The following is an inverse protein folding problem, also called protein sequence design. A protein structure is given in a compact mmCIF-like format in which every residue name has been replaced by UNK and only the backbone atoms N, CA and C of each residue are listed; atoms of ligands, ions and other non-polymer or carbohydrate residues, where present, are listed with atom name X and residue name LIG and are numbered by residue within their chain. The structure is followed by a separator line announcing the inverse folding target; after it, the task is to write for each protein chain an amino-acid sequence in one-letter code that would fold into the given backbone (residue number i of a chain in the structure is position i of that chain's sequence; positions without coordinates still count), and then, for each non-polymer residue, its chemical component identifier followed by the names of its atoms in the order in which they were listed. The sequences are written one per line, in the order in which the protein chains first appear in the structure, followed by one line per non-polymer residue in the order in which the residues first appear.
data_IF_220766333800
#
_entry.id   IF_220766333800
#
_cell.length_a   1.000
_cell.length_b   1.000
_cell.length_c   1.000
_cell.angle_alpha   90.00
_cell.angle_beta   90.00
_cell.angle_gamma   90.00
#
_symmetry.space_group_name_H-M   'P 1'
#
loop_
_entity.id
_entity.type
_entity.pdbx_description
1 polymer ?
#
# COMPACT_ATOMS: atom_id res chain seq x y z
N UNK A 1 -4.56 -17.18 -21.70
CA UNK A 1 -4.82 -15.97 -20.91
C UNK A 1 -3.88 -16.09 -20.02
N UNK A 2 -3.60 -14.87 -19.57
CA UNK A 2 -2.13 -14.53 -18.81
C UNK A 2 -2.93 -14.82 -16.83
N UNK A 3 -3.36 -15.82 -16.46
CA UNK A 3 -3.60 -15.99 -15.54
C UNK A 3 -3.16 -15.56 -13.81
N UNK A 4 -2.14 -15.53 -14.50
CA UNK A 4 -0.66 -14.70 -13.50
C UNK A 4 -1.67 -13.00 -13.31
N UNK A 5 -1.65 -12.78 -14.59
CA UNK A 5 -1.79 -11.12 -14.62
C UNK A 5 -3.17 -10.63 -14.15
N UNK A 6 -4.55 -11.42 -14.12
CA UNK A 6 -5.60 -11.64 -13.72
C UNK A 6 -5.89 -11.80 -12.15
N UNK A 7 -4.83 -12.65 -11.76
CA UNK A 7 -4.63 -12.83 -10.26
C UNK A 7 -4.10 -11.23 -9.71
N UNK A 8 -2.97 -10.97 -10.12
CA UNK A 8 -2.17 -10.01 -9.96
C UNK A 8 -3.67 -8.35 -9.86
N UNK A 9 -4.01 -8.32 -10.54
CA UNK A 9 -4.75 -7.21 -10.97
C UNK A 9 -6.18 -7.46 -9.45
N UNK A 10 -6.71 -8.62 -9.34
CA UNK A 10 -7.65 -8.75 -8.35
C UNK A 10 -6.81 -8.47 -7.20
N UNK A 11 -5.73 -9.08 -6.89
CA UNK A 11 -5.05 -8.60 -5.26
C UNK A 11 -4.72 -7.45 -5.34
N UNK A 12 -4.28 -6.43 -6.68
CA UNK A 12 -4.10 -4.80 -6.45
C UNK A 12 -5.26 -4.25 -5.97
N UNK A 13 -6.41 -4.72 -6.57
CA UNK A 13 -7.51 -3.83 -6.55
C UNK A 13 -8.43 -4.03 -5.10
N UNK A 14 -8.11 -5.53 -4.63
CA UNK A 14 -8.47 -6.17 -3.12
C UNK A 14 -7.42 -5.27 -2.23
N UNK A 15 -6.31 -5.03 -2.60
CA UNK A 15 -5.45 -4.40 -1.27
C UNK A 15 -5.76 -2.70 -1.11
N UNK A 16 -6.08 -2.34 -2.13
CA UNK A 16 -5.76 -0.69 -2.43
C UNK A 16 -7.21 -0.55 -1.67
N UNK A 17 -8.68 -1.02 -1.92
CA UNK A 17 -9.56 -1.25 -1.42
C UNK A 17 -9.55 -1.25 0.37
N UNK A 18 -8.76 -2.23 0.71
CA UNK A 18 -7.87 -2.38 2.08
C UNK A 18 -7.24 -0.86 2.84
N UNK A 19 -6.68 -0.51 1.87
CA UNK A 19 -5.57 0.46 2.15
C UNK A 19 -6.11 1.92 2.46
N UNK A 20 -7.53 2.28 1.44
CA UNK A 20 -8.29 3.13 1.41
C UNK A 20 -8.91 3.04 2.57
N UNK A 21 -9.31 1.85 3.15
CA UNK A 21 -10.46 1.98 4.45
C UNK A 21 -9.40 1.74 5.39
N UNK A 22 -8.21 1.51 5.64
CA UNK A 22 -7.30 1.57 6.74
C UNK A 22 -6.93 3.27 6.79
N UNK A 23 -6.68 3.70 5.67
CA UNK A 23 -6.32 5.34 5.83
C UNK A 23 -7.35 6.00 6.43
N UNK A 24 -8.74 5.33 6.04
CA UNK A 24 -10.00 6.42 6.67
C UNK A 24 -10.03 5.85 8.22
N UNK A 25 -9.88 5.01 8.55
CA UNK A 25 -9.76 4.78 9.96
C UNK A 25 -8.49 5.22 10.96
N UNK A 26 -7.79 5.31 10.22
CA UNK A 26 -6.32 5.80 11.05
C UNK A 26 -6.44 7.30 10.64
N UNK A 27 -7.24 8.02 9.85
CA UNK A 27 -7.22 9.15 9.67
C UNK A 27 -7.80 9.83 11.08
N UNK A 28 -9.09 8.98 11.28
CA UNK A 28 -10.30 9.39 12.44
C UNK A 28 -8.80 9.37 14.28
N UNK A 29 -8.19 8.64 13.96
CA UNK A 29 -7.73 8.02 15.29
C UNK A 29 -6.31 9.37 15.65
N UNK A 30 -6.19 9.33 17.22
CA UNK A 30 -5.61 10.14 17.92
C UNK A 30 -3.64 10.16 17.05
N UNK A 31 -3.01 11.09 17.25
CA UNK A 31 -1.57 10.97 17.03
C UNK A 31 -0.81 9.76 17.29
N UNK A 32 0.31 9.05 16.66
CA UNK A 32 0.08 9.19 14.94
C UNK A 32 -0.91 8.87 14.21
N UNK A 33 -2.04 8.39 14.41
CA UNK A 33 -3.33 7.97 13.19
C UNK A 33 -2.96 8.71 11.92
N UNK A 34 -2.71 10.09 11.91
CA UNK A 34 -2.90 10.67 10.41
C UNK A 34 -0.87 10.32 9.96
N UNK A 35 -0.41 9.71 10.28
CA UNK A 35 0.77 9.35 9.41
C UNK A 35 0.24 7.95 9.33
N UNK A 36 0.23 7.69 9.91
CA UNK A 36 -0.31 5.94 9.44
C UNK A 36 -1.24 5.71 8.31
N UNK A 37 -2.10 6.68 8.42
CA UNK A 37 -3.08 6.44 7.19
C UNK A 37 -2.81 7.26 5.79
N UNK A 38 -2.01 8.59 6.43
CA UNK A 38 -0.78 9.01 4.95
C UNK A 38 -0.11 7.73 4.42
N UNK A 39 0.33 6.89 5.02
CA UNK A 39 1.37 6.01 4.51
C UNK A 39 0.22 4.82 3.91
N UNK A 40 -0.62 4.36 4.62
CA UNK A 40 -1.61 3.78 3.43
C UNK A 40 -2.10 3.90 2.57
N UNK A 41 -2.40 5.47 2.14
CA UNK A 41 -2.73 5.87 1.29
C UNK A 41 -1.57 5.80 -0.15
N UNK A 42 -0.47 5.97 0.87
CA UNK A 42 1.02 5.42 -0.22
C UNK A 42 1.17 4.20 -0.77
N UNK A 43 0.54 3.50 -0.12
CA UNK A 43 0.88 1.87 -0.24
C UNK A 43 -0.35 1.73 -1.48
N UNK A 44 -1.76 1.89 -1.36
CA UNK A 44 -2.78 1.76 -1.89
C UNK A 44 -2.36 2.39 -3.39
N UNK A 45 -2.23 4.15 -3.13
CA UNK A 45 -1.31 4.01 -4.75
C UNK A 45 -0.66 3.64 -5.51
N UNK A 46 0.66 3.21 -4.70
CA UNK A 46 1.89 2.55 -4.98
C UNK A 46 1.46 1.46 -5.85
N UNK A 47 0.32 0.22 -5.33
CA UNK A 47 -0.09 -0.73 -6.34
C UNK A 47 -1.28 -0.30 -7.29
N UNK A 48 -1.89 0.85 -7.20
CA UNK A 48 -2.96 1.20 -8.33
C UNK A 48 -1.65 1.37 -9.47
N UNK A 49 -0.98 1.83 -9.13
CA UNK A 49 0.28 2.69 -10.41
C UNK A 49 0.72 1.35 -10.82
N UNK A 50 1.03 0.93 -9.95
CA UNK A 50 2.32 -0.69 -10.94
C UNK A 50 1.23 -1.66 -11.50
N UNK A 51 -0.30 -1.22 -11.27
CA UNK A 51 -1.02 -1.99 -11.72
C UNK A 51 -1.50 -1.58 -13.36
N UNK A 52 -1.76 -0.15 -13.21
CA UNK A 52 -1.83 0.66 -14.60
C UNK A 52 -0.46 0.36 -15.64
N UNK A 53 0.39 0.80 -14.53
CA UNK A 53 1.59 1.01 -15.67
C UNK A 53 1.62 -0.73 -16.24
N UNK A 54 1.89 -1.82 -15.95
CA UNK A 54 1.76 -2.79 -16.12
C UNK A 54 0.40 -3.10 -16.97
N UNK A 55 -0.90 -2.54 -16.76
CA UNK A 55 -1.85 -3.14 -18.04
C UNK A 55 -1.69 -2.00 -19.38
N UNK A 56 -0.89 -1.18 -19.07
CA UNK A 56 -0.64 -0.08 -20.36
C UNK A 56 0.00 -0.46 -21.33
N UNK A 57 0.82 -1.14 -21.13
CA UNK A 57 2.05 -1.94 -21.72
C UNK A 57 3.09 -1.04 -22.59
N UNK A 58 2.80 0.17 -21.96
CA UNK A 58 4.27 1.19 -21.88
C UNK A 58 5.85 0.10 -21.60
N UNK A 59 6.47 0.04 -22.23
CA UNK A 59 7.42 -0.60 -22.27
C UNK A 59 8.82 -0.34 -20.76
N UNK A 60 8.10 -0.17 -20.03
CA UNK A 60 8.41 0.55 -19.07
C UNK A 60 9.37 -0.65 -17.51
N UNK A 61 9.77 -1.74 -18.32
CA UNK A 61 10.66 -2.70 -17.70
C UNK A 61 11.16 -2.30 -16.73
N UNK A 62 12.48 -1.40 -16.97
CA UNK A 62 13.03 -1.15 -15.69
C UNK A 62 12.25 -0.41 -14.43
N UNK A 63 10.90 0.41 -14.73
CA UNK A 63 10.11 0.93 -13.46
C UNK A 63 8.88 0.09 -12.88
N UNK A 64 8.78 -0.85 -13.47
CA UNK A 64 7.56 -2.00 -12.74
C UNK A 64 8.49 -2.47 -11.51
N UNK A 65 9.91 -3.29 -11.32
CA UNK A 65 10.64 -3.29 -10.49
C UNK A 65 10.76 -2.50 -9.21
N UNK A 66 11.07 -1.30 -9.99
CA UNK A 66 11.24 0.13 -8.80
C UNK A 66 10.15 0.46 -7.99
N UNK A 67 9.05 0.23 -8.47
CA UNK A 67 7.83 0.36 -7.82
C UNK A 67 7.36 -0.76 -6.50
N UNK A 68 7.51 -1.66 -7.09
CA UNK A 68 7.67 -2.78 -6.18
C UNK A 68 8.64 -2.74 -5.17
N UNK A 69 9.59 -2.18 -5.21
CA UNK A 69 10.93 -1.51 -4.17
C UNK A 69 10.12 -0.64 -3.31
N UNK A 70 9.62 0.23 -3.87
CA UNK A 70 8.77 1.71 -3.44
C UNK A 70 7.76 1.18 -2.52
N UNK A 71 6.94 0.24 -3.02
CA UNK A 71 5.91 -0.59 -2.23
C UNK A 71 6.04 -0.95 -1.33
N UNK A 72 7.31 -2.13 -0.95
CA UNK A 72 7.76 -2.54 0.06
C UNK A 72 8.20 -1.61 1.02
N UNK A 73 8.78 -0.70 1.00
CA UNK A 73 9.63 0.34 1.97
C UNK A 73 8.55 0.84 2.74
N UNK A 74 7.63 1.82 1.46
CA UNK A 74 6.33 2.07 2.58
C UNK A 74 5.56 1.16 3.43
N UNK A 75 5.61 0.29 2.83
CA UNK A 75 4.37 -0.85 3.11
C UNK A 75 5.43 -1.67 4.87
N UNK A 76 6.95 -1.46 5.01
CA UNK A 76 7.59 -1.50 5.88
C UNK A 76 7.63 -0.07 6.89
N UNK A 77 7.44 0.93 6.53
CA UNK A 77 7.22 2.23 7.02
C UNK A 77 6.17 1.74 7.82
N UNK A 78 4.81 1.72 7.31
CA UNK A 78 3.60 1.67 7.75
C UNK A 78 3.72 0.83 8.77
N UNK A 79 4.62 -0.62 9.04
CA UNK A 79 4.41 -1.52 9.49
C UNK A 79 4.87 -0.89 10.89
N UNK A 80 6.02 -0.42 11.32
CA UNK A 80 6.83 0.28 11.88
C UNK A 80 6.37 1.25 12.93
N UNK A 81 5.59 2.20 12.42
CA UNK A 81 4.41 2.71 12.30
C UNK A 81 3.29 2.48 13.60
N UNK A 82 2.47 1.01 12.93
CA UNK A 82 1.69 0.65 13.37
C UNK A 82 1.64 0.15 15.12
N UNK A 83 3.24 -0.73 14.49
CA UNK A 83 4.40 -1.22 15.95
C UNK A 83 4.28 -0.37 16.83
N UNK A 84 5.03 0.74 16.92
CA UNK A 84 4.96 1.70 17.54
C UNK A 84 4.13 2.65 18.19
N UNK A 85 2.85 2.43 17.44
CA UNK A 85 1.39 3.30 18.15
C UNK A 85 0.99 2.39 19.08
N UNK A 86 1.35 0.73 18.41
CA UNK A 86 0.45 -0.26 19.72
C UNK A 86 1.36 -0.27 21.06
N UNK A 87 3.04 -0.18 21.09
CA UNK A 87 3.73 -0.11 22.42
C UNK A 87 3.14 0.78 22.86
N UNK A 88 3.11 2.14 22.26
CA UNK A 88 2.61 3.63 23.03
C UNK A 88 1.46 3.32 23.87
N UNK A 89 0.41 2.58 23.00
CA UNK A 89 -0.86 2.56 23.74
C UNK A 89 -1.28 1.59 24.63
N UNK A 90 -0.35 0.34 24.99
CA UNK A 90 -0.41 -0.34 25.56
C UNK A 90 -0.66 -1.90 25.70
N UNK A 91 -1.83 -1.92 24.00
CA UNK A 91 -2.12 -2.66 23.65
C UNK A 91 -1.28 -4.22 23.33
N UNK A 92 -1.06 -4.85 24.63
CA UNK A 92 0.12 -5.64 24.48
C UNK A 92 -0.71 -7.04 23.36
#
# INVERSE_FOLDING_TARGET
MNWVLIASNMTSVSLSLVCWWLAHLYGRCKPPGRSIAGCYALVGFTVLLTMLVRNLGVDLRPVVPWLIVITKTVLTVTFLLVIVRRYKLGDR
#
